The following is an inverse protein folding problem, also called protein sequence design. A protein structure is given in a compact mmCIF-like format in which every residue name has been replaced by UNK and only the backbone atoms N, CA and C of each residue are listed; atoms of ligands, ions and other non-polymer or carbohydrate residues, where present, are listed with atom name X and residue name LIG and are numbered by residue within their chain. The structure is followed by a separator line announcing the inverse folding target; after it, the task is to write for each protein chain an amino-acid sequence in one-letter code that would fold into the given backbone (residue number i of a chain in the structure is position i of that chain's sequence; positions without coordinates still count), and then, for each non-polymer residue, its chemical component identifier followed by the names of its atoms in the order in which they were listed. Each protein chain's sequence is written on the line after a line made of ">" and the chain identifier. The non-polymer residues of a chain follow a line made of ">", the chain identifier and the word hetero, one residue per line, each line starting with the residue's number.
data_IF_713126620864
#
_entry.id   IF_713126620864
#
_cell.length_a   1.000
_cell.length_b   1.000
_cell.length_c   1.000
_cell.angle_alpha   90.00
_cell.angle_beta   90.00
_cell.angle_gamma   90.00
#
_symmetry.space_group_name_H-M   'P 1'
#
loop_
_entity.id
_entity.type
_entity.pdbx_description
1 polymer ?
#
# COMPACT_ATOMS: atom_id res chain seq x y z
N UNK A 1 4.36 4.32 -24.54
CA UNK A 1 4.37 5.64 -23.57
C UNK A 1 3.07 6.04 -23.61
N UNK A 2 2.21 6.58 -22.53
CA UNK A 2 1.25 7.32 -22.85
C UNK A 2 1.40 8.71 -23.37
N UNK A 3 0.72 9.18 -23.83
CA UNK A 3 0.71 10.88 -24.43
C UNK A 3 0.69 11.85 -23.79
N UNK A 4 1.25 12.67 -23.12
CA UNK A 4 1.42 13.40 -22.09
C UNK A 4 0.33 14.40 -22.18
N UNK A 5 -0.93 14.32 -23.04
CA UNK A 5 -2.31 14.94 -23.37
C UNK A 5 -3.55 14.65 -21.93
N UNK A 6 -3.07 13.56 -20.99
CA UNK A 6 -3.90 12.71 -20.27
C UNK A 6 -3.92 13.06 -18.87
N UNK A 7 -3.49 14.21 -18.82
CA UNK A 7 -3.50 14.99 -17.52
C UNK A 7 -5.42 15.17 -17.04
N UNK A 8 -5.92 14.16 -16.34
CA UNK A 8 -6.80 14.67 -15.55
C UNK A 8 -6.96 15.66 -14.61
N UNK A 9 -7.44 16.94 -14.62
CA UNK A 9 -7.33 17.83 -13.65
C UNK A 9 -7.88 17.57 -12.18
N UNK A 10 -7.03 17.41 -11.40
CA UNK A 10 -6.89 16.48 -10.10
C UNK A 10 -6.37 15.37 -9.54
N UNK A 11 -5.69 15.09 -10.59
CA UNK A 11 -4.49 14.13 -10.45
C UNK A 11 -3.30 13.75 -10.80
N UNK A 12 -2.49 14.55 -10.18
CA UNK A 12 -1.16 15.00 -11.07
C UNK A 12 -0.12 13.63 -10.86
N UNK A 13 0.66 13.45 -11.62
CA UNK A 13 1.22 11.98 -12.29
C UNK A 13 2.18 12.33 -11.32
N UNK A 14 3.04 11.44 -11.01
CA UNK A 14 4.40 10.70 -10.43
C UNK A 14 5.62 11.17 -11.00
N UNK A 15 6.54 12.20 -10.53
CA UNK A 15 7.49 12.48 -11.39
C UNK A 15 8.82 12.59 -10.09
N UNK A 16 9.79 12.78 -10.43
CA UNK A 16 10.85 13.93 -9.58
C UNK A 16 10.41 15.07 -8.63
N UNK A 17 10.05 16.12 -9.60
CA UNK A 17 9.11 17.09 -8.59
C UNK A 17 8.29 16.81 -8.13
N UNK A 18 7.35 15.64 -8.19
CA UNK A 18 6.31 15.06 -6.94
C UNK A 18 6.94 14.70 -5.97
N UNK A 19 8.35 13.88 -6.18
CA UNK A 19 8.69 12.94 -5.15
C UNK A 19 9.81 14.44 -4.20
N UNK A 20 10.32 15.52 -4.85
CA UNK A 20 10.99 16.23 -4.31
C UNK A 20 9.62 17.28 -2.57
N UNK A 21 8.79 17.61 -3.74
CA UNK A 21 7.17 17.80 -3.20
C UNK A 21 6.81 17.00 -2.01
N UNK A 22 6.52 15.82 -2.48
CA UNK A 22 6.23 14.98 -1.45
C UNK A 22 7.51 15.08 -0.14
N UNK A 23 8.97 14.82 -0.35
CA UNK A 23 9.76 14.87 1.07
C UNK A 23 9.61 16.19 1.50
N UNK A 24 9.79 17.66 1.30
CA UNK A 24 9.84 18.85 1.60
C UNK A 24 8.08 19.15 2.51
N UNK A 25 7.07 18.17 2.61
CA UNK A 25 5.84 18.76 2.99
C UNK A 25 6.04 17.31 4.03
N UNK A 26 6.59 16.42 4.13
CA UNK A 26 6.79 15.37 5.15
C UNK A 26 6.95 15.20 6.16
N UNK A 27 7.01 14.09 7.37
CA UNK A 27 7.66 14.33 8.73
C UNK A 27 8.96 13.31 8.83
N UNK A 28 9.62 13.47 9.39
CA UNK A 28 10.68 12.56 10.30
C UNK A 28 10.44 12.30 11.53
N UNK A 29 10.28 10.62 12.16
CA UNK A 29 10.19 10.31 13.56
C UNK A 29 11.30 9.54 13.90
N UNK A 30 11.43 8.61 14.96
CA UNK A 30 12.14 7.70 15.71
C UNK A 30 11.38 6.93 16.27
N UNK A 31 11.69 5.50 15.39
CA UNK A 31 10.92 3.96 15.69
C UNK A 31 12.48 3.28 16.17
N UNK A 32 12.09 2.54 16.78
CA UNK A 32 13.03 1.48 17.42
C UNK A 32 14.51 1.99 16.63
N UNK A 33 14.74 3.26 17.06
CA UNK A 33 16.27 3.53 16.99
C UNK A 33 16.72 3.66 15.51
N UNK A 34 15.88 4.01 14.79
CA UNK A 34 15.85 4.25 13.13
C UNK A 34 14.86 5.37 12.77
N UNK A 35 15.29 6.33 11.77
CA UNK A 35 14.38 7.32 10.73
C UNK A 35 13.62 6.70 9.99
N UNK A 36 12.04 6.96 10.76
CA UNK A 36 11.16 6.96 9.91
C UNK A 36 10.36 8.03 9.15
N UNK A 37 10.07 7.90 8.00
CA UNK A 37 9.38 9.43 7.27
C UNK A 37 7.70 8.54 7.05
N UNK A 38 7.19 10.08 6.85
CA UNK A 38 5.53 9.93 6.63
C UNK A 38 5.02 10.85 6.24
N UNK A 39 4.49 10.78 5.16
CA UNK A 39 3.68 11.94 4.59
C UNK A 39 2.20 12.22 5.23
N UNK A 40 2.02 13.86 5.63
CA UNK A 40 0.71 14.08 6.96
C UNK A 40 0.23 15.03 6.58
N UNK A 41 -1.04 15.04 6.16
CA UNK A 41 -2.18 16.22 5.99
C UNK A 41 -3.10 16.20 7.26
N UNK A 42 -2.44 17.16 8.23
CA UNK A 42 -3.71 17.49 9.14
C UNK A 42 -4.24 18.82 9.28
N UNK A 43 -5.74 18.79 8.65
CA UNK A 43 -6.39 19.61 8.51
C UNK A 43 -7.25 20.32 9.58
N UNK A 44 -6.38 21.64 10.57
CA UNK A 44 -6.94 22.67 11.87
C UNK A 44 -8.34 22.78 11.31
N UNK A 45 -9.13 21.74 11.92
CA UNK A 45 -10.66 22.45 11.81
C UNK A 45 -11.44 21.30 11.63
N UNK A 46 -13.12 21.22 11.62
CA UNK A 46 -13.72 20.42 12.36
C UNK A 46 -13.70 18.67 11.80
N UNK A 47 -13.43 17.93 13.05
CA UNK A 47 -12.99 17.03 12.89
C UNK A 47 -13.27 16.06 11.82
N UNK A 48 -12.40 16.03 11.16
CA UNK A 48 -11.86 14.88 9.49
C UNK A 48 -11.76 13.69 10.20
N UNK A 49 -12.12 12.50 9.81
CA UNK A 49 -11.78 11.24 10.28
C UNK A 49 -10.16 10.58 9.59
N UNK A 50 -9.67 10.20 9.98
CA UNK A 50 -8.41 10.02 9.48
C UNK A 50 -8.24 8.57 8.37
N UNK A 51 -7.73 9.10 7.51
CA UNK A 51 -6.88 7.86 6.71
C UNK A 51 -5.52 7.60 6.27
N UNK A 52 -5.28 6.01 6.50
CA UNK A 52 -4.04 5.71 6.75
C UNK A 52 -3.92 5.04 5.20
N UNK A 53 -2.91 5.63 4.28
CA UNK A 53 -2.44 4.87 3.17
C UNK A 53 -1.10 3.64 3.59
N UNK A 54 -1.36 2.43 3.40
CA UNK A 54 -0.07 1.59 3.19
C UNK A 54 0.45 1.19 1.91
N UNK A 55 1.68 1.50 1.47
CA UNK A 55 2.06 1.44 0.54
C UNK A 55 2.68 -0.46 0.23
N UNK A 56 3.23 -0.61 -1.06
CA UNK A 56 3.72 -1.44 -1.45
C UNK A 56 5.03 -1.91 -1.95
N UNK A 57 5.06 -3.05 -2.19
CA UNK A 57 6.89 -3.01 -2.51
C UNK A 57 6.99 -3.18 -3.77
N UNK A 58 7.75 -2.94 -4.05
CA UNK A 58 8.95 -2.08 -3.61
C UNK A 58 9.11 -0.91 -3.90
N UNK A 59 8.07 -0.28 -4.07
CA UNK A 59 7.45 1.39 -4.12
C UNK A 59 7.70 2.07 -2.56
N UNK A 60 6.88 2.79 -2.57
CA UNK A 60 7.20 4.37 -1.54
C UNK A 60 5.57 4.99 -1.33
N UNK A 61 5.40 5.37 0.09
CA UNK A 61 4.51 6.20 0.16
C UNK A 61 3.84 7.06 -0.80
N UNK A 62 4.92 7.57 -1.95
CA UNK A 62 4.68 8.10 -2.82
C UNK A 62 3.53 7.71 -3.63
N UNK A 63 3.83 6.25 -3.51
CA UNK A 63 2.34 5.44 -4.59
C UNK A 63 1.22 6.63 -4.50
N UNK A 64 0.84 7.40 -3.60
CA UNK A 64 -0.67 7.71 -3.03
C UNK A 64 -0.41 9.45 -3.76
N UNK A 65 0.60 9.36 -4.04
CA UNK A 65 0.34 11.36 -4.36
C UNK A 65 -0.21 11.81 -5.33
N UNK A 66 -0.99 11.31 -6.83
CA UNK A 66 -1.91 10.84 -7.36
C UNK A 66 -3.42 11.39 -6.87
N UNK A 67 -3.63 10.47 -5.50
CA UNK A 67 -4.69 10.68 -5.13
C UNK A 67 -4.23 11.94 -3.57
N UNK A 68 -3.41 12.18 -3.10
CA UNK A 68 -3.32 12.75 -2.44
C UNK A 68 -4.28 13.99 -2.13
N UNK A 69 -4.18 14.97 -2.88
CA UNK A 69 -5.02 16.19 -2.94
C UNK A 69 -6.66 15.86 -2.94
N UNK A 70 -6.74 15.03 -3.95
CA UNK A 70 -8.48 14.70 -3.95
C UNK A 70 -8.86 14.25 -2.29
N UNK A 71 -8.18 13.16 -1.51
CA UNK A 71 -8.37 12.51 0.04
C UNK A 71 -8.43 13.53 0.81
N UNK A 72 -7.26 14.41 0.53
CA UNK A 72 -7.82 15.17 1.68
C UNK A 72 -8.48 16.49 1.83
N UNK A 73 -9.66 16.31 1.09
CA UNK A 73 -10.56 17.23 0.93
C UNK A 73 -11.37 16.86 2.10
N UNK A 74 -11.62 15.39 2.28
CA UNK A 74 -12.74 14.63 2.83
C UNK A 74 -12.01 14.09 4.15
N UNK A 75 -10.66 13.91 4.35
CA UNK A 75 -9.26 12.83 5.17
C UNK A 75 -8.83 14.00 5.79
N UNK A 76 -8.48 14.05 7.35
CA UNK A 76 -7.28 13.80 7.32
C UNK A 76 -5.84 12.48 7.05
N UNK A 77 -5.10 12.87 7.14
CA UNK A 77 -4.18 11.36 6.08
C UNK A 77 -2.69 11.47 6.54
N UNK A 78 -2.60 9.71 6.66
CA UNK A 78 -1.22 9.37 7.01
C UNK A 78 -0.72 8.54 6.05
N UNK A 79 0.25 8.27 5.57
CA UNK A 79 1.18 7.94 4.91
C UNK A 79 2.62 7.61 4.69
N UNK A 80 2.92 6.62 5.70
CA UNK A 80 4.13 6.36 5.94
C UNK A 80 4.99 5.75 5.31
N UNK A 81 6.53 5.65 5.17
CA UNK A 81 7.39 4.56 4.93
C UNK A 81 7.76 3.66 5.56
N UNK A 82 7.31 2.65 4.87
CA UNK A 82 7.68 1.76 6.17
C UNK A 82 9.11 1.38 6.02
N UNK A 83 9.81 0.64 7.12
CA UNK A 83 11.16 0.69 7.57
C UNK A 83 11.66 -0.18 6.35
N UNK A 84 12.89 0.12 5.54
CA UNK A 84 13.65 -0.17 4.70
C UNK A 84 12.78 0.18 3.07
N UNK A 85 11.95 1.15 3.19
CA UNK A 85 10.80 1.49 1.88
C UNK A 85 11.49 3.35 2.01
N UNK A 86 11.36 3.40 0.77
CA UNK A 86 11.50 5.14 0.39
C UNK A 86 12.51 5.65 1.25
N UNK A 87 11.79 7.10 1.97
CA UNK A 87 12.67 7.93 2.86
C UNK A 87 12.56 7.22 3.91
N UNK A 88 12.24 6.35 4.58
CA UNK A 88 12.62 5.58 6.11
C UNK A 88 14.09 4.87 5.96
N UNK A 89 14.42 4.82 6.75
CA UNK A 89 15.51 4.58 6.78
C UNK A 89 16.04 3.11 6.07
N UNK A 90 16.70 2.04 6.03
CA UNK A 90 17.03 0.84 5.84
C UNK A 90 18.11 -0.32 6.27
N UNK A 91 18.46 -0.24 7.50
CA UNK A 91 18.96 -1.23 8.47
C UNK A 91 19.20 -2.65 7.38
N UNK A 92 20.76 -2.78 7.30
CA UNK A 92 20.63 -3.79 6.63
C UNK A 92 20.88 -5.25 7.16
N UNK A 93 20.67 -4.78 8.77
CA UNK A 93 20.74 -6.04 9.42
C UNK A 93 19.41 -6.08 10.75
N UNK A 94 18.45 -6.07 10.16
CA UNK A 94 16.85 -5.92 10.73
C UNK A 94 16.28 -7.03 9.83
N UNK A 95 15.18 -7.72 10.88
CA UNK A 95 14.19 -8.60 10.32
C UNK A 95 12.80 -7.63 9.99
N UNK A 96 12.74 -7.82 8.80
CA UNK A 96 11.43 -7.05 7.95
C UNK A 96 10.48 -8.20 8.24
N UNK A 97 9.57 -7.79 9.27
CA UNK A 97 8.43 -8.59 9.33
C UNK A 97 6.97 -7.61 9.24
N UNK A 98 6.28 -8.14 8.85
CA UNK A 98 5.05 -7.96 8.51
C UNK A 98 4.41 -7.13 10.30
N UNK A 99 4.41 -7.64 11.12
CA UNK A 99 4.38 -7.48 12.51
C UNK A 99 5.43 -6.40 12.98
N UNK A 100 6.73 -6.39 13.12
CA UNK A 100 6.94 -4.78 12.90
C UNK A 100 6.51 -3.65 11.68
N UNK A 101 6.50 -4.35 10.75
CA UNK A 101 5.65 -2.83 9.73
C UNK A 101 4.37 -2.22 10.74
N UNK A 102 3.38 -3.20 11.21
CA UNK A 102 2.26 -2.84 11.95
C UNK A 102 2.53 -2.14 12.99
N UNK A 103 3.45 -2.09 13.64
CA UNK A 103 4.22 -1.57 15.04
C UNK A 103 4.48 -0.43 14.47
N UNK A 104 5.20 -0.26 13.45
CA UNK A 104 5.38 1.29 12.78
C UNK A 104 4.49 2.37 11.94
N UNK A 105 3.21 1.41 12.16
CA UNK A 105 2.25 2.10 11.60
C UNK A 105 1.41 2.66 12.39
N UNK A 106 1.39 1.98 14.03
CA UNK A 106 0.80 2.35 15.09
C UNK A 106 1.65 3.20 15.71
N UNK A 107 2.74 3.37 15.49
CA UNK A 107 3.88 4.06 16.31
C UNK A 107 3.81 5.46 15.66
N UNK A 108 3.16 5.73 14.73
CA UNK A 108 3.05 6.80 13.68
C UNK A 108 1.57 7.26 14.28
N UNK A 109 0.19 6.52 14.22
CA UNK A 109 -0.69 6.91 14.67
C UNK A 109 -1.16 7.50 16.33
N UNK A 110 -0.08 6.97 17.12
CA UNK A 110 -0.22 6.88 18.81
C UNK A 110 0.95 8.34 18.69
N UNK A 111 1.75 8.84 17.50
CA UNK A 111 2.27 9.90 17.33
C UNK A 111 2.04 11.15 17.30
N UNK A 112 0.54 10.90 16.71
CA UNK A 112 -0.77 11.73 16.00
C UNK A 112 -1.95 11.94 16.64
N UNK A 113 -1.74 10.78 17.44
CA UNK A 113 -3.29 11.12 18.65
C UNK A 113 -4.43 10.33 17.74
N UNK A 114 -4.01 9.74 17.11
CA UNK A 114 -4.92 8.87 15.76
C UNK A 114 -5.88 7.44 16.59
N UNK A 115 -7.10 8.01 17.35
CA UNK A 115 -7.65 6.55 17.73
C UNK A 115 -8.26 5.84 17.13
N UNK A 116 -9.20 6.11 15.75
CA UNK A 116 -9.16 5.37 14.77
C UNK A 116 -9.23 5.92 13.40
N UNK A 117 -8.56 4.62 12.64
CA UNK A 117 -8.74 5.22 11.21
C UNK A 117 -9.37 4.28 9.75
N UNK A 118 -9.65 5.14 8.92
CA UNK A 118 -9.42 4.19 7.93
C UNK A 118 -8.83 3.94 7.40
N UNK A 119 -8.53 2.45 6.81
CA UNK A 119 -7.30 2.48 6.03
C UNK A 119 -7.31 1.50 4.83
N UNK A 120 -6.36 2.34 3.58
CA UNK A 120 -6.64 1.53 2.28
C UNK A 120 -4.90 1.20 1.98
N UNK A 121 -4.66 0.01 1.26
CA UNK A 121 -3.44 -0.25 1.55
C UNK A 121 -3.40 -1.28 -0.04
N UNK A 122 -1.73 -1.35 -0.33
CA UNK A 122 -1.94 -1.81 -1.89
C UNK A 122 -0.24 -2.76 -1.29
N UNK A 123 -0.53 -4.25 -2.71
CA UNK A 123 0.53 -4.91 -2.61
C UNK A 123 1.09 -5.26 -0.94
N UNK A 124 1.88 -4.69 -0.38
CA UNK A 124 2.74 -5.93 0.37
C UNK A 124 2.40 -5.00 1.91
N UNK A 125 1.42 -3.93 1.49
CA UNK A 125 0.71 -3.12 2.47
C UNK A 125 -0.98 -3.85 3.11
N UNK A 126 -1.27 -4.54 2.03
CA UNK A 126 -2.45 -5.45 2.22
C UNK A 126 -2.17 -6.13 3.56
N UNK A 127 -1.19 -6.76 3.47
CA UNK A 127 -0.69 -7.77 4.40
C UNK A 127 -0.24 -7.04 6.42
N UNK A 128 0.21 -5.80 5.91
CA UNK A 128 0.19 -4.90 7.45
C UNK A 128 -1.37 -4.58 7.35
N UNK A 129 -1.95 -4.19 6.45
CA UNK A 129 -3.61 -4.55 7.04
C UNK A 129 -4.02 -5.46 7.49
N UNK A 130 -3.86 -6.88 7.27
CA UNK A 130 -4.38 -7.76 7.58
C UNK A 130 -3.96 -7.98 8.89
N UNK A 131 -2.62 -7.51 9.25
CA UNK A 131 -2.10 -7.90 10.69
C UNK A 131 -2.74 -6.19 11.67
N UNK A 132 -3.07 -5.57 11.07
CA UNK A 132 -3.60 -4.18 12.03
C UNK A 132 -5.18 -4.81 11.96
N UNK A 133 -6.20 -5.74 11.12
CA UNK A 133 -7.11 -6.21 11.12
C UNK A 133 -7.43 -7.62 12.45
N UNK A 134 -6.52 -8.28 12.33
CA UNK A 134 -6.37 -9.10 13.54
C UNK A 134 -5.50 -8.49 14.69
N UNK A 135 -5.03 -7.57 14.73
CA UNK A 135 -5.14 -6.95 16.41
C UNK A 135 -6.04 -6.57 16.56
N UNK A 136 -7.07 -5.56 15.79
CA UNK A 136 -8.06 -4.82 16.22
C UNK A 136 -9.12 -5.67 16.38
N UNK A 137 -9.08 -7.01 16.31
CA UNK A 137 -10.12 -8.23 16.75
C UNK A 137 -9.77 -8.74 18.02
N UNK A 138 -8.32 -9.14 18.35
CA UNK A 138 -7.80 -9.22 19.39
C UNK A 138 -8.31 -8.36 20.44
N UNK A 139 -8.31 -6.85 19.96
CA UNK A 139 -8.79 -5.74 20.92
C UNK A 139 -10.06 -6.20 21.83
N UNK A 140 -11.17 -6.55 20.38
CA UNK A 140 -12.30 -6.34 20.38
C UNK A 140 -12.72 -7.71 21.66
N UNK A 141 -12.41 -8.92 21.43
CA UNK A 141 -12.32 -10.03 22.01
C UNK A 141 -11.66 -9.50 23.66
N UNK A 142 -11.31 -8.52 23.73
CA UNK A 142 -10.75 -8.24 25.34
C UNK A 142 -11.68 -7.13 25.55
N UNK A 143 -12.76 -6.61 25.03
CA UNK A 143 -13.71 -5.39 25.44
C UNK A 143 -12.79 -4.30 24.99
N UNK A 144 -12.20 -3.78 24.41
CA UNK A 144 -11.54 -2.66 23.81
C UNK A 144 -11.86 -2.15 22.83
N UNK A 145 -11.63 -0.61 22.32
CA UNK A 145 -11.91 0.06 21.61
C UNK A 145 -11.52 -0.43 19.87
N UNK A 146 -12.27 -0.72 18.83
CA UNK A 146 -11.69 -1.20 17.63
C UNK A 146 -10.78 0.06 17.19
N UNK A 147 -9.44 0.22 16.57
CA UNK A 147 -8.89 1.28 16.00
C UNK A 147 -9.25 1.38 14.42
N UNK A 148 -9.71 0.21 14.02
CA UNK A 148 -9.97 0.28 12.46
C UNK A 148 -11.62 0.89 12.39
N UNK A 149 -11.98 1.58 11.53
CA UNK A 149 -13.26 2.34 10.86
C UNK A 149 -13.83 1.15 9.62
N UNK A 150 -12.71 1.35 8.59
CA UNK A 150 -13.14 0.43 7.41
C UNK A 150 -11.81 0.16 6.98
N UNK A 151 -11.95 -0.81 6.00
CA UNK A 151 -10.72 -1.18 5.27
C UNK A 151 -10.80 -1.41 3.74
N UNK A 152 -10.16 -0.88 3.04
CA UNK A 152 -9.88 -0.85 1.52
C UNK A 152 -8.62 -1.85 0.65
N UNK A 153 -8.75 -2.91 0.29
CA UNK A 153 -7.44 -3.20 -0.03
C UNK A 153 -7.00 -2.80 -1.99
N UNK A 154 -6.63 -2.45 -2.15
CA UNK A 154 -6.29 -2.32 -3.57
C UNK A 154 -5.33 -3.69 -3.90
N UNK A 155 -4.94 -3.95 -5.10
CA UNK A 155 -3.93 -5.32 -5.60
C UNK A 155 -3.23 -5.36 -4.92
N UNK A 156 -3.32 -6.94 -4.17
CA UNK A 156 -2.19 -7.14 -3.29
C UNK A 156 -2.31 -9.19 -2.72
N UNK A 157 -1.53 -9.92 -2.37
CA UNK A 157 -1.69 -11.25 -2.23
C UNK A 157 -2.34 -11.48 -0.60
N UNK A 158 -3.57 -11.62 -0.56
CA UNK A 158 -4.58 -11.51 0.94
C UNK A 158 -4.29 -13.09 1.16
N UNK A 159 -4.35 -13.71 0.09
CA UNK A 159 -4.52 -15.65 0.24
C UNK A 159 -3.23 -15.83 -0.54
N UNK A 160 -1.90 -16.51 0.39
CA UNK A 160 -0.75 -17.37 0.39
C UNK A 160 -0.69 -18.00 -0.83
N UNK A 161 -2.54 -18.79 -1.06
CA UNK A 161 -2.80 -19.86 -1.89
C UNK A 161 -2.64 -19.61 -3.66
N UNK A 162 -3.09 -17.93 -3.69
CA UNK A 162 -3.88 -17.50 -4.93
C UNK A 162 -2.55 -16.41 -5.14
N UNK A 163 -1.71 -16.57 -4.55
CA UNK A 163 -0.22 -15.14 -5.07
C UNK A 163 0.84 -16.11 -6.17
N UNK A 164 0.26 -15.64 -7.33
CA UNK A 164 1.33 -16.00 -8.03
C UNK A 164 3.27 -14.91 -8.29
N UNK A 165 3.88 -15.83 -7.58
CA UNK A 165 5.10 -15.03 -7.53
C UNK A 165 5.96 -15.24 -9.00
N UNK A 166 6.26 -13.85 -8.93
CA UNK A 166 7.35 -13.58 -10.56
C UNK A 166 8.53 -14.81 -10.39
N UNK A 167 9.27 -14.67 -11.19
CA UNK A 167 10.46 -15.57 -11.19
C UNK A 167 11.68 -14.56 -10.91
N UNK A 168 11.95 -13.12 -10.77
CA UNK A 168 12.78 -12.20 -9.80
C UNK A 168 12.47 -12.67 -8.66
N UNK A 169 10.94 -12.62 -7.79
CA UNK A 169 10.61 -13.12 -6.63
C UNK A 169 11.50 -13.96 -5.71
N UNK A 170 10.66 -15.13 -7.15
CA UNK A 170 11.78 -16.65 -6.58
C UNK A 170 13.18 -16.56 -6.41
N UNK A 171 13.81 -15.80 -6.95
CA UNK A 171 15.03 -15.72 -7.46
C UNK A 171 15.30 -15.17 -6.05
N UNK A 172 14.79 -14.21 -5.56
CA UNK A 172 15.07 -13.01 -4.41
C UNK A 172 15.34 -14.35 -3.20
N UNK A 173 14.27 -15.35 -3.41
CA UNK A 173 13.86 -16.25 -1.70
C UNK A 173 14.99 -17.36 -1.88
N UNK A 174 15.89 -17.13 -2.96
CA UNK A 174 16.98 -18.20 -3.02
C UNK A 174 18.29 -17.70 -2.07
N UNK A 175 19.15 -18.73 -1.65
CA UNK A 175 20.60 -18.38 -1.26
C UNK A 175 21.11 -17.37 -2.24
N UNK A 176 20.58 -16.96 -3.33
CA UNK A 176 21.58 -16.04 -4.67
C UNK A 176 21.03 -15.05 -3.91
N UNK A 177 20.08 -14.29 -2.90
CA UNK A 177 18.93 -13.48 -2.76
C UNK A 177 20.32 -12.29 -2.51
N UNK A 178 20.37 -12.50 -1.91
CA UNK A 178 21.96 -11.32 -2.18
C UNK A 178 22.52 -10.97 -3.34
N UNK A 179 22.66 -11.81 -4.02
CA UNK A 179 23.74 -11.22 -4.85
C UNK A 179 22.65 -11.10 -6.00
N UNK A 180 21.60 -11.73 -6.04
CA UNK A 180 20.51 -10.58 -7.23
C UNK A 180 20.42 -9.44 -6.86
N UNK A 181 19.89 -8.84 -5.10
CA UNK A 181 19.90 -7.72 -4.95
C UNK A 181 20.86 -6.59 -5.27
N UNK A 182 22.24 -6.96 -5.65
CA UNK A 182 22.95 -6.10 -5.69
C UNK A 182 23.02 -6.02 -7.17
N UNK A 183 22.62 -6.72 -7.79
CA UNK A 183 22.50 -6.68 -9.40
C UNK A 183 21.51 -6.03 -10.18
N UNK A 184 20.60 -5.51 -8.98
CA UNK A 184 19.11 -4.88 -9.38
C UNK A 184 19.78 -3.86 -9.65
N UNK A 185 19.58 -3.13 -10.84
CA UNK A 185 19.49 -1.92 -11.93
C UNK A 185 17.77 -1.45 -12.00
N UNK A 186 18.23 0.25 -12.22
CA UNK A 186 16.94 1.10 -12.67
C UNK A 186 16.32 -0.04 -14.06
N UNK A 187 17.47 0.01 -14.71
CA UNK A 187 16.96 -0.78 -16.25
C UNK A 187 16.15 -2.20 -16.05
N UNK A 188 16.55 -2.90 -15.16
CA UNK A 188 16.07 -4.22 -14.59
C UNK A 188 14.60 -3.92 -13.75
N UNK A 189 14.78 -3.01 -13.01
CA UNK A 189 13.70 -2.45 -12.39
C UNK A 189 12.19 -1.37 -13.53
N UNK A 190 12.80 -1.39 -14.37
CA UNK A 190 11.44 -0.57 -15.07
C UNK A 190 11.01 -1.80 -15.59
N UNK A 191 11.82 -2.46 -16.33
CA UNK A 191 10.98 -4.00 -17.02
C UNK A 191 10.62 -4.81 -16.10
N UNK A 192 10.69 -4.80 -15.16
CA UNK A 192 10.13 -5.89 -14.31
C UNK A 192 8.72 -4.81 -13.70
N UNK A 193 8.78 -3.51 -13.38
CA UNK A 193 7.79 -2.83 -12.79
C UNK A 193 6.36 -2.52 -14.13
N UNK A 194 7.20 -2.22 -15.13
CA UNK A 194 6.38 -2.25 -16.54
C UNK A 194 5.47 -3.47 -16.78
N UNK A 195 5.90 -4.57 -16.54
CA UNK A 195 5.41 -5.42 -16.66
C UNK A 195 4.36 -5.98 -16.11
N UNK A 196 4.16 -5.75 -14.71
CA UNK A 196 2.76 -5.70 -13.81
C UNK A 196 1.86 -4.89 -13.99
N UNK A 197 1.98 -3.92 -14.96
CA UNK A 197 1.03 -2.72 -15.40
C UNK A 197 -0.20 -3.11 -16.36
N UNK A 198 -1.35 -2.90 -17.12
CA UNK A 198 -2.46 -3.01 -17.89
C UNK A 198 -1.64 -2.51 -19.05
N UNK A 199 -2.09 -3.00 -20.37
CA UNK A 199 -0.78 -2.88 -21.92
C UNK A 199 -1.04 -1.33 -22.19
N UNK A 200 -2.09 -0.88 -21.47
CA UNK A 200 -2.38 0.49 -21.92
C UNK A 200 -2.36 1.57 -21.12
N UNK A 201 -1.83 1.38 -19.93
CA UNK A 201 -1.63 2.23 -18.65
C UNK A 201 -0.40 1.68 -18.01
N UNK A 202 1.25 1.53 -18.55
CA UNK A 202 2.51 1.44 -18.26
C UNK A 202 2.67 2.11 -17.83
N UNK A 203 3.59 2.31 -16.70
CA UNK A 203 4.21 3.51 -16.37
C UNK A 203 5.09 4.23 -17.21
N UNK A 204 5.05 5.74 -16.83
CA UNK A 204 6.06 6.96 -17.73
C UNK A 204 7.12 6.55 -17.02
N UNK A 205 8.38 7.06 -18.24
CA UNK A 205 9.98 7.19 -17.36
C UNK A 205 10.06 8.06 -16.51
N UNK A 206 9.19 9.19 -15.83
CA UNK A 206 9.57 10.10 -14.65
C UNK A 206 9.03 9.35 -13.50
N UNK A 207 7.92 8.39 -13.32
CA UNK A 207 7.18 7.93 -12.82
C UNK A 207 8.39 6.44 -12.03
N UNK A 208 9.17 5.87 -12.62
CA UNK A 208 10.10 5.00 -13.12
C UNK A 208 11.20 5.52 -12.23
N UNK A 209 11.61 6.95 -12.80
CA UNK A 209 12.53 7.44 -12.02
C UNK A 209 12.55 8.08 -10.90
N UNK A 210 11.72 8.14 -10.76
CA UNK A 210 11.13 8.79 -9.27
C UNK A 210 11.39 7.85 -7.92
N UNK A 211 10.24 6.22 -8.22
CA UNK A 211 10.42 5.23 -7.59
C UNK A 211 11.61 4.29 -7.64
N UNK A 212 12.56 4.34 -8.69
CA UNK A 212 14.17 4.26 -8.79
C UNK A 212 14.71 5.21 -7.54
N UNK A 213 14.87 6.38 -7.39
CA UNK A 213 15.76 7.33 -6.74
C UNK A 213 15.20 6.98 -5.08
N UNK A 214 13.86 6.65 -4.95
CA UNK A 214 13.63 6.02 -3.45
C UNK A 214 14.12 4.68 -3.39
N UNK A 215 13.95 3.32 -4.16
CA UNK A 215 14.61 2.72 -4.32
C UNK A 215 15.95 1.80 -3.77
N UNK A 216 16.69 3.23 -4.53
CA UNK A 216 18.54 2.91 -4.72
C UNK A 216 18.93 4.00 -3.34
N UNK A 217 18.01 4.90 -2.33
CA UNK A 217 18.62 5.09 -1.36
C UNK A 217 19.26 4.34 -0.72
N UNK A 218 20.52 5.13 0.10
CA UNK A 218 21.19 4.20 1.20
C UNK A 218 20.67 2.79 0.78
N UNK A 219 21.35 2.39 -0.68
CA UNK A 219 21.71 1.20 -1.28
C UNK A 219 20.07 0.06 -1.26
N UNK A 220 18.77 1.09 -1.12
CA UNK A 220 17.60 -0.01 -0.18
C UNK A 220 17.98 -0.50 -1.57
N UNK A 221 17.84 -1.07 -2.88
CA UNK A 221 17.60 -2.12 -3.49
C UNK A 221 18.32 -3.39 -2.88
N UNK A 222 19.48 -3.32 -2.23
CA UNK A 222 20.23 -4.39 -1.92
C UNK A 222 19.41 -4.77 -0.50
N UNK A 223 18.38 -4.31 -0.58
CA UNK A 223 17.27 -4.97 0.49
C UNK A 223 16.13 -5.59 0.33
N UNK A 224 16.21 -5.85 -1.35
CA UNK A 224 14.93 -6.73 -1.91
C UNK A 224 14.50 -7.73 -1.60
N UNK A 225 15.97 -8.71 -1.43
CA UNK A 225 16.09 -10.51 -1.35
C UNK A 225 15.70 -10.23 0.52
N UNK A 226 15.56 -9.15 1.79
CA UNK A 226 14.85 -9.16 2.57
C UNK A 226 13.69 -9.04 2.92
N UNK A 227 13.63 -7.51 2.21
CA UNK A 227 11.96 -7.37 2.25
C UNK A 227 11.05 -8.47 1.35
N UNK A 228 11.44 -8.83 0.80
CA UNK A 228 10.49 -10.29 -0.35
C UNK A 228 9.88 -11.29 1.05
N UNK A 229 10.99 -11.43 1.85
CA UNK A 229 10.31 -12.22 2.69
C UNK A 229 9.10 -12.59 3.77
N UNK A 230 8.32 -11.24 3.42
CA UNK A 230 6.84 -11.07 3.74
C UNK A 230 6.23 -11.89 2.90
N UNK A 231 6.31 -12.89 1.65
CA UNK A 231 5.63 -13.96 0.81
C UNK A 231 5.29 -15.20 1.38
N UNK A 232 7.02 -15.70 2.25
CA UNK A 232 6.97 -16.75 3.31
C UNK A 232 6.49 -16.84 4.48
N UNK A 233 6.03 -15.14 5.01
CA UNK A 233 5.57 -14.88 6.09
C UNK A 233 4.00 -15.03 5.57
N UNK A 234 3.36 -14.64 5.25
CA UNK A 234 1.52 -15.06 4.46
C UNK A 234 0.96 -16.21 4.73
N UNK A 235 2.61 -17.09 4.27
CA UNK A 235 2.05 -18.71 4.60
C UNK A 235 2.37 -19.05 6.16
N UNK A 236 3.01 -18.83 6.75
CA UNK A 236 3.41 -19.37 7.95
C UNK A 236 1.94 -18.29 9.13
N UNK A 237 1.76 -17.13 8.37
CA UNK A 237 0.73 -16.50 9.42
C UNK A 237 -0.98 -16.63 9.06
N UNK A 238 -0.86 -17.59 8.24
CA UNK A 238 -2.29 -17.03 7.43
C UNK A 238 -3.42 -17.75 8.13
N UNK A 239 -3.62 -18.42 8.57
CA UNK A 239 -4.67 -18.54 10.07
C UNK A 239 -4.92 -17.30 10.41
N UNK A 240 -3.97 -16.51 11.09
CA UNK A 240 -4.08 -15.32 11.98
C UNK A 240 -4.82 -14.30 10.76
N UNK A 241 -3.72 -14.15 9.52
CA UNK A 241 -4.39 -13.11 8.46
C UNK A 241 -5.56 -13.18 8.18
N UNK A 242 -5.81 -14.74 7.67
CA UNK A 242 -6.94 -14.68 6.29
C UNK A 242 -8.32 -15.30 7.25
N UNK A 243 -7.86 -15.36 8.83
CA UNK A 243 -8.97 -15.34 9.43
C UNK A 243 -9.51 -14.19 9.92
N UNK A 244 -8.75 -12.78 9.90
CA UNK A 244 -8.96 -12.15 10.55
C UNK A 244 -9.90 -11.40 9.00
N UNK A 245 -9.67 -11.60 8.03
CA UNK A 245 -10.40 -11.35 7.13
C UNK A 245 -12.03 -11.81 6.84
N UNK A 246 -12.01 -13.13 7.40
CA UNK A 246 -13.48 -13.85 7.00
C UNK A 246 -13.94 -13.60 8.76
N UNK A 247 -13.61 -13.45 9.60
CA UNK A 247 -14.28 -12.77 10.99
C UNK A 247 -13.85 -11.46 11.11
N UNK A 248 -14.07 -10.27 10.26
CA UNK A 248 -13.67 -8.84 10.49
C UNK A 248 -15.59 -7.98 10.69
N UNK A 249 -15.50 -7.26 11.34
CA UNK A 249 -16.68 -6.49 12.06
C UNK A 249 -16.90 -5.11 11.21
N UNK A 250 -15.74 -4.60 10.21
CA UNK A 250 -15.19 -3.55 9.83
C UNK A 250 -15.79 -3.57 8.50
N UNK A 251 -16.40 -2.05 8.10
CA UNK A 251 -16.62 -2.62 6.77
C UNK A 251 -15.13 -2.75 5.43
N UNK A 252 -15.76 -3.83 4.78
CA UNK A 252 -14.24 -4.01 3.76
C UNK A 252 -14.60 -3.14 2.62
N UNK A 253 -13.34 -3.60 1.38
CA UNK A 253 -13.85 -3.62 -0.03
C UNK A 253 -12.80 -3.74 -0.52
N UNK A 254 -12.21 -4.80 -1.84
CA UNK A 254 -11.29 -4.94 -2.59
C UNK A 254 -11.88 -4.17 -3.92
N UNK A 255 -10.94 -3.49 -4.37
CA UNK A 255 -11.03 -2.37 -5.66
C UNK A 255 -9.55 -3.42 -6.29
N UNK A 256 -10.10 -4.09 -7.39
CA UNK A 256 -9.27 -5.35 -8.34
C UNK A 256 -8.89 -4.78 -9.15
N UNK A 257 -7.69 -4.18 -10.19
CA UNK A 257 -6.97 -4.52 -11.61
C UNK A 257 -7.07 -5.73 -12.09
N UNK A 258 -7.70 -6.39 -13.14
CA UNK A 258 -8.14 -7.61 -13.04
C UNK A 258 -6.78 -8.22 -13.96
N UNK A 259 -6.29 -7.55 -14.98
CA UNK A 259 -4.43 -7.67 -15.32
C UNK A 259 -3.48 -7.78 -15.06
N UNK A 260 -3.66 -7.88 -13.34
CA UNK A 260 -2.78 -7.71 -12.83
C UNK A 260 -2.06 -9.27 -12.68
N UNK A 261 -1.01 -10.04 -12.57
CA UNK A 261 -0.41 -10.86 -13.15
C UNK A 261 0.39 -11.70 -11.94
N UNK A 262 -0.06 -10.99 -11.07
CA UNK A 262 0.44 -11.50 -9.65
C UNK A 262 -1.03 -12.15 -8.53
N UNK A 263 -1.80 -10.83 -8.42
CA UNK A 263 -3.14 -10.73 -7.41
C UNK A 263 -3.58 -10.12 -7.88
N UNK A 264 -4.74 -10.51 -9.00
CA UNK A 264 -5.65 -10.04 -9.82
C UNK A 264 -6.82 -10.74 -10.13
N UNK A 265 -7.85 -11.26 -11.07
CA UNK A 265 -9.23 -11.91 -11.12
C UNK A 265 -8.99 -13.18 -10.04
N UNK A 266 -7.94 -14.00 -9.86
CA UNK A 266 -7.52 -15.20 -9.19
C UNK A 266 -7.85 -15.08 -7.54
N UNK A 267 -7.25 -14.00 -7.21
CA UNK A 267 -7.28 -13.01 -5.89
C UNK A 267 -8.32 -12.94 -5.04
N UNK A 268 -8.86 -12.22 -5.93
CA UNK A 268 -10.70 -11.12 -6.24
C UNK A 268 -11.91 -12.68 -5.80
N UNK A 269 -11.59 -13.48 -6.74
CA UNK A 269 -12.33 -14.69 -6.73
C UNK A 269 -12.45 -15.72 -5.01
N UNK A 270 -10.94 -15.34 -4.70
CA UNK A 270 -10.63 -16.10 -3.28
C UNK A 270 -11.42 -15.22 -2.73
N UNK A 271 -11.51 -13.72 -2.80
CA UNK A 271 -11.65 -13.02 -1.41
C UNK A 271 -13.36 -12.92 -1.67
N UNK A 272 -14.05 -13.11 -3.14
CA UNK A 272 -15.23 -13.13 -2.71
C UNK A 272 -15.92 -14.55 -1.77
N UNK A 273 -14.98 -15.45 -2.07
CA UNK A 273 -15.19 -16.89 -0.95
C UNK A 273 -15.30 -16.79 0.76
N UNK A 274 -14.19 -16.02 0.88
CA UNK A 274 -13.88 -15.83 2.53
C UNK A 274 -14.50 -14.87 3.13
N UNK A 275 -14.74 -13.69 2.11
CA UNK A 275 -15.22 -12.31 3.32
C UNK A 275 -17.19 -12.43 2.98
N UNK A 276 -17.64 -12.42 3.65
CA UNK A 276 -19.17 -12.72 3.43
C UNK A 276 -19.44 -11.01 3.10
N UNK A 277 -20.50 -11.09 1.98
CA UNK A 277 -20.93 -9.70 1.56
C UNK A 277 -19.55 -9.20 0.88
N UNK A 278 -18.77 -10.03 0.40
CA UNK A 278 -17.72 -9.01 -0.54
C UNK A 278 -18.07 -8.56 -1.43
N UNK A 279 -17.17 -6.68 -1.21
CA UNK A 279 -17.65 -5.59 -1.70
C UNK A 279 -16.72 -5.65 -2.78
N UNK A 280 -16.69 -6.14 -3.96
CA UNK A 280 -14.93 -6.01 -4.95
C UNK A 280 -15.92 -4.76 -6.56
N UNK A 281 -14.86 -3.87 -5.97
CA UNK A 281 -14.67 -3.14 -7.76
C UNK A 281 -13.93 -3.45 -8.53
N UNK A 282 -14.31 -3.94 -9.66
CA UNK A 282 -13.66 -4.59 -10.81
C UNK A 282 -12.97 -3.17 -11.80
N UNK A 283 -11.46 -3.50 -12.07
CA UNK A 283 -10.78 -3.22 -13.10
C UNK A 283 -10.58 -3.68 -13.99
N UNK A 284 -11.17 -3.78 -14.81
CA UNK A 284 -10.99 -4.85 -16.28
C UNK A 284 -9.37 -4.64 -17.37
N UNK A 285 -9.23 -3.60 -17.36
CA UNK A 285 -8.36 -3.25 -18.38
C UNK A 285 -6.72 -2.53 -17.57
N UNK A 286 -6.99 -2.90 -15.71
CA UNK A 286 -5.91 -2.25 -14.85
C UNK A 286 -5.09 -3.40 -14.38
N UNK A 287 -3.83 -2.94 -14.30
CA UNK A 287 -2.80 -4.27 -13.80
C UNK A 287 -2.82 -3.92 -12.02
N UNK A 288 -1.59 -3.84 -11.58
CA UNK A 288 -0.96 -3.80 -10.26
C UNK A 288 -0.93 -2.99 -9.61
N UNK A 289 -1.00 -1.64 -10.16
CA UNK A 289 -0.92 -0.57 -9.71
C UNK A 289 -2.47 0.93 -9.86
N UNK A 290 -3.78 0.19 -9.31
CA UNK A 290 -5.05 0.64 -9.75
C UNK A 290 -4.43 2.60 -9.19
N UNK A 291 -4.06 2.56 -7.99
CA UNK A 291 -3.83 3.79 -7.57
C UNK A 291 -3.30 4.78 -8.66
N UNK A 292 -1.92 4.34 -9.45
CA UNK A 292 -1.62 5.04 -10.27
C UNK A 292 -1.58 4.96 -11.74
N UNK A 293 -2.46 3.79 -11.86
CA UNK A 293 -2.74 3.43 -13.53
C UNK A 293 -4.18 4.68 -13.43
N UNK A 294 -4.79 4.14 -12.75
CA UNK A 294 -5.95 5.18 -12.76
C UNK A 294 -6.79 5.73 -11.51
N UNK A 295 -6.31 6.74 -10.64
CA UNK A 295 -6.57 7.14 -9.99
C UNK A 295 -7.69 7.77 -9.61
N UNK A 296 -8.45 8.17 -10.94
CA UNK A 296 -9.84 8.72 -10.68
C UNK A 296 -10.57 7.82 -10.85
N UNK A 297 -10.49 6.20 -11.04
CA UNK A 297 -11.37 5.00 -10.61
C UNK A 297 -11.69 4.60 -9.44
N UNK A 298 -10.29 4.92 -8.92
CA UNK A 298 -9.95 4.90 -7.76
C UNK A 298 -10.38 5.48 -6.51
N UNK A 299 -10.45 6.68 -7.16
CA UNK A 299 -10.98 7.54 -5.70
C UNK A 299 -12.63 7.53 -5.71
N UNK A 300 -13.28 7.30 -7.35
CA UNK A 300 -14.79 7.45 -7.09
C UNK A 300 -15.22 6.80 -6.69
N UNK A 301 -14.16 5.47 -6.73
CA UNK A 301 -14.53 3.72 -5.48
C UNK A 301 -14.78 3.86 -4.31
N UNK A 302 -13.62 4.65 -3.88
CA UNK A 302 -13.25 4.73 -2.73
C UNK A 302 -14.30 6.07 -1.96
N UNK A 303 -14.60 6.96 -2.54
CA UNK A 303 -15.47 7.75 -2.18
C UNK A 303 -17.61 7.38 -1.83
N UNK A 304 -17.64 6.60 -3.11
CA UNK A 304 -18.98 5.79 -3.44
C UNK A 304 -18.93 5.08 -2.36
N UNK A 305 -17.81 4.51 -1.79
CA UNK A 305 -17.83 3.25 -0.54
C UNK A 305 -18.12 4.34 0.94
N UNK A 306 -17.11 4.77 1.45
CA UNK A 306 -17.04 5.72 2.20
C UNK A 306 -18.89 6.75 2.70
N UNK A 307 -18.84 7.26 1.40
CA UNK A 307 -20.61 7.67 1.29
C UNK A 307 -21.75 6.70 2.21
N UNK A 308 -21.26 4.96 1.43
CA UNK A 308 -22.25 3.70 1.56
C UNK A 308 -22.20 3.50 2.88
N UNK A 309 -21.20 4.02 3.64
CA UNK A 309 -20.82 3.42 5.37
C UNK A 309 -20.92 4.95 6.11
N UNK A 310 -21.16 6.37 5.38
CA UNK A 310 -21.38 7.41 6.44
C UNK A 310 -20.09 7.31 7.16
N UNK A 311 -18.83 7.52 6.40
CA UNK A 311 -17.75 8.05 7.09
C UNK A 311 -17.15 9.26 6.29
N UNK A 312 -17.93 10.18 5.37
CA UNK A 312 -18.17 11.48 4.36
C UNK A 312 -19.37 11.81 3.65
N UNK A 313 -19.61 12.79 4.26
CA UNK A 313 -21.07 13.86 3.20
C UNK A 313 -21.80 13.35 2.01
N UNK A 314 -22.68 13.09 1.59
CA UNK A 314 -23.04 12.81 0.53
C UNK A 314 -22.23 13.54 -0.45
N UNK A 315 -22.68 13.87 -1.74
CA UNK A 315 -21.72 14.85 -2.49
C UNK A 315 -23.04 16.10 -2.62
N UNK A 316 -22.82 16.62 -3.14
CA UNK A 316 -23.42 17.67 -2.78
C UNK A 316 -23.91 18.33 -4.22
#
# INVERSE_FOLDING_TARGET
>A
MRPEADRTPGFPPISTNALAEWQAQGRYGEFAGHRVFARVHDAHGPARPWLLLIHGFPTASLDWFPLWTALARDFNLLAPDLLGFGLSDKPTRHDYTIAGQADLVEYWCTQLGIVQTHVVAHNYGVTVAQELLARDRELAARGLAKRLASVVFLNGGLFPETHRTRPIQKLLLTPLGPLVSRLLTQRSFARSFAAIFGPATRPRAAEIDAFWQLIARQDGHRLAHRLIHYVPERRRHRERWVGALGTATVPMRLINGALDPVSGEHMAARFREIVHEADIVWLDDIGHYPQIETPQRVYASLGNFWRRIGAISPAT
#
